data_IF_694617066677
#
_entry.id   IF_694617066677
#
_cell.length_a   1.000
_cell.length_b   1.000
_cell.length_c   1.000
_cell.angle_alpha   90.00
_cell.angle_beta   90.00
_cell.angle_gamma   90.00
#
_symmetry.space_group_name_H-M   'P 1'
#
loop_
_entity.id
_entity.type
_entity.pdbx_description
1 polymer ?
#
# COMPACT_ATOMS: atom_id res chain seq x y z
N UNK A 1 -19.34 -14.11 19.42
CA UNK A 1 -18.53 -14.03 18.28
C UNK A 1 -19.06 -12.71 17.27
N UNK A 2 -18.74 -11.52 17.85
CA UNK A 2 -19.44 -9.85 17.58
C UNK A 2 -18.55 -9.26 16.86
N UNK A 3 -19.51 -8.31 16.26
CA UNK A 3 -18.46 -7.60 15.09
C UNK A 3 -17.68 -6.98 16.73
N UNK A 4 -16.71 -6.44 16.02
CA UNK A 4 -15.51 -5.62 17.43
C UNK A 4 -15.66 -4.67 16.77
N UNK A 5 -15.70 -3.18 17.37
CA UNK A 5 -15.41 -1.85 17.16
C UNK A 5 -13.71 -2.00 15.84
N UNK A 6 -13.66 -1.65 14.83
CA UNK A 6 -12.96 -1.19 13.92
C UNK A 6 -12.60 -2.26 13.73
N UNK A 7 -13.27 -3.29 13.84
CA UNK A 7 -13.38 -4.59 12.46
C UNK A 7 -13.57 -3.90 10.86
N UNK A 8 -12.76 -4.13 9.64
CA UNK A 8 -13.03 -3.74 8.62
C UNK A 8 -14.51 -4.62 8.17
N UNK A 9 -15.09 -4.18 7.33
CA UNK A 9 -16.68 -4.74 6.91
C UNK A 9 -16.24 -4.22 5.33
N UNK A 10 -16.08 -5.98 4.23
CA UNK A 10 -16.30 -5.45 3.28
C UNK A 10 -17.14 -5.12 2.27
N UNK A 11 -17.16 -4.93 0.90
CA UNK A 11 -18.40 -4.43 0.08
C UNK A 11 -19.62 -5.60 0.24
N UNK A 12 -18.57 -6.45 -0.17
CA UNK A 12 -19.48 -8.16 -0.26
C UNK A 12 -19.64 -8.34 0.97
N UNK A 13 -19.40 -8.31 2.18
CA UNK A 13 -20.16 -8.50 3.71
C UNK A 13 -21.24 -7.98 3.95
N UNK A 14 -20.96 -6.71 3.80
CA UNK A 14 -22.03 -5.85 4.09
C UNK A 14 -23.53 -6.48 2.93
N UNK A 15 -23.04 -6.49 1.91
CA UNK A 15 -24.13 -7.10 1.05
C UNK A 15 -25.02 -8.16 1.43
N UNK A 16 -24.11 -9.27 1.93
CA UNK A 16 -24.57 -10.49 2.50
C UNK A 16 -25.23 -10.12 3.76
N UNK A 17 -24.77 -9.24 5.12
CA UNK A 17 -25.60 -8.83 6.15
C UNK A 17 -26.95 -8.46 5.96
N UNK A 18 -26.64 -7.45 4.64
CA UNK A 18 -27.90 -6.59 4.56
C UNK A 18 -28.93 -7.78 4.49
N UNK A 19 -28.57 -8.35 2.94
CA UNK A 19 -29.75 -9.34 2.42
C UNK A 19 -29.98 -10.44 4.00
N UNK A 20 -29.42 -10.48 4.76
CA UNK A 20 -29.90 -11.79 5.67
C UNK A 20 -30.96 -11.00 6.62
N UNK A 21 -30.62 -9.73 6.75
CA UNK A 21 -31.10 -9.06 7.72
C UNK A 21 -32.55 -8.75 6.80
N UNK A 22 -32.58 -8.19 5.96
CA UNK A 22 -33.64 -8.09 4.86
C UNK A 22 -34.91 -9.32 5.33
N UNK A 23 -33.85 -10.69 4.48
CA UNK A 23 -34.88 -11.31 4.68
C UNK A 23 -35.67 -12.18 6.16
N UNK A 24 -34.54 -12.13 7.10
CA UNK A 24 -35.28 -11.88 8.79
C UNK A 24 -36.32 -11.00 8.85
N UNK A 25 -36.49 -9.52 8.56
CA UNK A 25 -37.35 -8.57 8.43
C UNK A 25 -38.40 -9.19 7.69
N UNK A 26 -38.24 -9.76 6.36
CA UNK A 26 -39.29 -10.05 5.61
C UNK A 26 -40.47 -11.00 6.30
N UNK A 27 -39.59 -11.89 6.92
CA UNK A 27 -40.37 -12.96 7.87
C UNK A 27 -40.36 -12.65 8.97
N UNK A 28 -40.74 -11.23 9.18
CA UNK A 28 -41.52 -10.70 10.91
C UNK A 28 -40.56 -10.27 11.77
N UNK A 29 -39.34 -10.85 11.48
CA UNK A 29 -38.16 -10.15 12.43
C UNK A 29 -38.39 -8.43 12.86
N UNK A 30 -37.71 -7.96 14.31
CA UNK A 30 -37.52 -6.78 13.87
C UNK A 30 -36.39 -6.55 13.96
N UNK A 31 -35.77 -5.64 13.19
CA UNK A 31 -34.58 -5.17 12.87
C UNK A 31 -33.24 -5.14 14.37
N UNK A 32 -33.45 -4.60 15.14
CA UNK A 32 -32.79 -4.99 15.93
C UNK A 32 -32.36 -6.01 17.02
N UNK A 33 -32.86 -6.84 17.43
CA UNK A 33 -32.63 -8.65 17.95
C UNK A 33 -31.96 -9.16 16.23
N UNK A 34 -32.49 -9.00 15.64
CA UNK A 34 -31.35 -9.47 14.18
C UNK A 34 -30.52 -9.07 14.25
N UNK A 35 -29.85 -7.52 14.33
CA UNK A 35 -28.72 -7.32 14.25
C UNK A 35 -27.74 -7.24 15.64
N UNK A 36 -28.13 -7.57 17.03
CA UNK A 36 -27.71 -8.07 18.08
C UNK A 36 -27.13 -9.24 17.77
N UNK A 37 -28.19 -10.13 17.36
CA UNK A 37 -27.71 -11.49 17.04
C UNK A 37 -26.46 -11.99 16.24
N UNK A 38 -26.17 -10.84 15.24
CA UNK A 38 -25.67 -10.72 14.16
C UNK A 38 -24.09 -10.02 14.89
N UNK A 39 -24.29 -9.28 16.40
CA UNK A 39 -23.29 -8.66 16.48
C UNK A 39 -22.88 -7.51 16.40
N UNK A 40 -24.18 -6.53 15.58
CA UNK A 40 -24.10 -5.14 14.77
C UNK A 40 -25.31 -4.54 16.29
N UNK A 41 -25.14 -3.68 15.97
CA UNK A 41 -26.02 -2.36 15.99
C UNK A 41 -26.96 -2.20 14.87
N UNK A 42 -28.32 -1.81 15.16
CA UNK A 42 -28.95 -1.44 14.22
C UNK A 42 -28.87 0.09 13.34
N UNK A 43 -27.90 0.95 13.99
CA UNK A 43 -27.70 2.04 13.56
C UNK A 43 -26.56 1.85 12.67
N UNK A 44 -25.61 0.82 12.74
CA UNK A 44 -24.57 0.59 11.86
C UNK A 44 -24.99 0.20 10.38
N UNK A 45 -25.60 -0.66 10.60
CA UNK A 45 -26.95 -1.30 9.52
C UNK A 45 -27.47 -0.02 8.36
N UNK A 46 -28.62 0.62 9.14
CA UNK A 46 -28.97 1.38 8.55
C UNK A 46 -28.17 2.66 8.01
N UNK A 47 -27.26 2.82 8.57
CA UNK A 47 -25.53 3.87 8.36
C UNK A 47 -25.54 3.25 6.59
N UNK A 48 -25.58 1.80 6.67
CA UNK A 48 -24.49 0.93 5.25
C UNK A 48 -26.20 0.93 4.13
N UNK A 49 -27.11 1.06 4.58
CA UNK A 49 -28.20 0.90 3.60
C UNK A 49 -28.37 2.44 3.07
N UNK A 50 -28.43 3.57 4.01
CA UNK A 50 -28.45 5.34 3.45
C UNK A 50 -27.51 5.15 2.90
N UNK A 51 -26.29 4.58 2.70
CA UNK A 51 -25.08 4.94 1.72
C UNK A 51 -24.58 4.37 0.48
N UNK A 52 -24.58 4.96 -0.49
CA UNK A 52 -24.98 4.79 -2.02
C UNK A 52 -24.02 3.47 -2.50
N UNK A 53 -22.54 3.85 -1.44
CA UNK A 53 -21.58 2.95 -2.14
C UNK A 53 -21.02 1.64 -1.30
N UNK A 54 -22.04 1.55 -0.11
CA UNK A 54 -21.80 0.46 0.96
C UNK A 54 -20.66 0.06 1.18
N UNK A 55 -19.48 0.82 0.43
CA UNK A 55 -17.92 0.57 0.89
C UNK A 55 -17.59 1.35 2.44
N UNK A 56 -16.36 0.40 3.35
CA UNK A 56 -15.75 1.15 4.07
C UNK A 56 -14.72 2.41 3.98
N UNK A 57 -15.46 3.28 4.60
CA UNK A 57 -14.88 4.59 4.47
C UNK A 57 -13.62 4.91 4.78
N UNK A 58 -12.82 3.99 5.53
CA UNK A 58 -12.05 3.36 5.97
C UNK A 58 -10.62 2.92 4.92
N UNK A 59 -11.15 2.60 3.66
CA UNK A 59 -10.43 2.02 2.49
C UNK A 59 -10.53 3.48 1.40
N UNK A 60 -11.63 4.24 1.75
CA UNK A 60 -11.67 5.57 0.70
C UNK A 60 -10.85 6.84 1.12
N UNK A 61 -9.74 6.65 2.34
CA UNK A 61 -9.11 7.98 2.50
C UNK A 61 -8.26 7.77 1.96
N UNK A 62 -8.11 8.98 0.50
CA UNK A 62 -6.16 9.02 -0.01
C UNK A 62 -5.68 9.69 1.15
N UNK A 63 -4.65 9.61 1.54
CA UNK A 63 -3.44 9.63 1.84
C UNK A 63 -2.70 10.20 1.06
N UNK A 64 -2.46 11.59 1.61
CA UNK A 64 -1.26 12.30 0.28
C UNK A 64 -0.53 12.78 1.18
N UNK A 65 0.84 11.93 1.54
CA UNK A 65 1.67 12.79 2.87
C UNK A 65 2.62 14.18 2.30
N UNK A 66 2.16 15.16 3.25
CA UNK A 66 2.70 16.31 2.42
C UNK A 66 4.77 16.45 2.19
N UNK A 67 4.85 15.19 2.61
CA UNK A 67 6.18 15.07 1.57
C UNK A 67 6.64 14.58 0.31
N UNK A 68 5.33 14.43 0.00
CA UNK A 68 4.89 13.34 -1.55
C UNK A 68 6.00 14.75 -2.89
N UNK A 69 6.55 13.81 -3.08
CA UNK A 69 7.34 14.32 -4.47
C UNK A 69 6.53 14.57 -5.54
N UNK A 70 6.20 15.66 -6.05
CA UNK A 70 5.30 16.33 -7.09
C UNK A 70 5.76 15.50 -8.21
N UNK A 71 5.20 15.60 -9.26
CA UNK A 71 5.57 15.05 -10.66
C UNK A 71 6.86 15.81 -11.00
N UNK A 72 7.19 16.81 -11.11
CA UNK A 72 7.76 17.48 -11.72
C UNK A 72 9.17 16.87 -11.59
N UNK A 73 8.93 16.59 -9.66
CA UNK A 73 10.47 15.80 -9.06
C UNK A 73 10.98 14.69 -9.90
N UNK A 74 9.89 13.84 -9.60
CA UNK A 74 10.28 12.90 -10.04
C UNK A 74 10.32 12.54 -11.82
N UNK A 75 10.09 13.39 -12.24
CA UNK A 75 10.84 13.57 -13.87
C UNK A 75 12.31 14.24 -14.18
N UNK A 76 12.39 14.98 -12.98
CA UNK A 76 13.91 14.95 -12.74
C UNK A 76 14.66 14.25 -12.13
N UNK A 77 14.20 13.29 -11.31
CA UNK A 77 14.78 12.28 -10.99
C UNK A 77 15.18 11.17 -12.03
N UNK A 78 14.28 10.76 -12.91
CA UNK A 78 14.52 9.92 -14.07
C UNK A 78 15.46 10.45 -14.93
N UNK A 79 14.91 11.42 -15.30
CA UNK A 79 16.13 12.25 -16.54
C UNK A 79 17.03 12.31 -15.91
N UNK A 80 17.68 12.68 -14.33
CA UNK A 80 19.30 12.97 -13.99
C UNK A 80 19.48 10.95 -14.19
N UNK A 81 18.82 10.32 -13.70
CA UNK A 81 18.95 8.38 -13.57
C UNK A 81 19.47 7.97 -14.91
N UNK A 82 18.81 8.46 -16.02
CA UNK A 82 19.17 8.48 -17.41
C UNK A 82 19.78 8.90 -18.43
N UNK A 83 20.88 10.18 -17.73
CA UNK A 83 21.39 11.51 -18.10
C UNK A 83 22.99 9.95 -18.52
N UNK A 84 23.70 10.18 -19.70
CA UNK A 84 24.91 9.93 -19.22
C UNK A 84 25.79 9.91 -18.42
N UNK A 85 25.69 11.13 -17.48
CA UNK A 85 26.83 11.76 -16.40
C UNK A 85 26.33 10.46 -14.96
N UNK A 86 25.06 9.72 -15.12
CA UNK A 86 24.52 9.23 -13.84
C UNK A 86 24.20 8.06 -14.01
N UNK A 87 23.74 7.66 -15.37
CA UNK A 87 23.31 6.54 -15.57
C UNK A 87 23.73 5.30 -15.44
N UNK A 88 25.05 5.13 -15.47
CA UNK A 88 26.07 3.93 -14.45
C UNK A 88 26.15 3.85 -13.57
N UNK A 89 25.51 5.07 -12.46
CA UNK A 89 25.91 5.05 -10.73
C UNK A 89 24.46 4.80 -10.10
N UNK A 90 24.69 4.33 -8.93
CA UNK A 90 23.77 4.19 -8.06
C UNK A 90 22.87 5.10 -7.50
N UNK A 91 22.08 5.46 -6.73
CA UNK A 91 21.37 6.74 -5.81
C UNK A 91 21.98 7.09 -5.17
N UNK A 92 22.75 6.23 -4.35
CA UNK A 92 23.96 6.31 -3.25
C UNK A 92 25.10 7.15 -3.89
N UNK A 93 25.66 6.89 -4.72
CA UNK A 93 26.43 8.23 -5.36
C UNK A 93 26.10 9.08 -6.44
N UNK A 94 25.10 9.31 -6.85
CA UNK A 94 24.05 9.96 -7.50
C UNK A 94 24.16 11.11 -6.68
N UNK A 95 23.16 11.19 -5.36
CA UNK A 95 22.73 12.07 -4.57
C UNK A 95 24.30 12.95 -4.28
N UNK A 96 25.09 12.26 -3.39
CA UNK A 96 26.45 13.06 -3.24
C UNK A 96 26.85 14.08 -4.27
N UNK A 97 27.10 13.64 -5.24
CA UNK A 97 27.38 14.02 -6.86
C UNK A 97 26.50 15.25 -7.20
N UNK A 98 25.56 15.29 -6.90
CA UNK A 98 24.52 16.38 -7.31
C UNK A 98 24.64 17.15 -5.86
N UNK A 99 24.75 17.42 -4.58
CA UNK A 99 24.95 17.88 -3.38
C UNK A 99 26.43 18.95 -3.65
N UNK A 100 27.56 18.02 -4.18
CA UNK A 100 28.53 18.67 -4.16
C UNK A 100 28.53 19.64 -5.69
N UNK A 101 27.47 19.74 -6.03
CA UNK A 101 26.98 20.81 -7.18
C UNK A 101 26.49 21.42 -6.78
N UNK A 102 25.93 21.30 -5.14
CA UNK A 102 25.01 22.22 -4.60
C UNK A 102 23.71 22.25 -5.41
N UNK A 103 23.41 20.92 -5.94
CA UNK A 103 22.04 20.73 -6.40
C UNK A 103 21.07 19.51 -5.57
N UNK A 104 20.29 20.25 -5.01
CA UNK A 104 19.15 19.18 -4.31
C UNK A 104 17.73 18.78 -5.24
N UNK A 105 17.54 17.43 -5.57
CA UNK A 105 16.66 16.73 -5.98
C UNK A 105 15.69 16.40 -4.66
N UNK A 106 16.28 14.94 -4.14
CA UNK A 106 15.33 14.55 -3.15
C UNK A 106 16.63 13.52 -2.47
N UNK A 107 16.12 12.94 -1.34
CA UNK A 107 16.86 12.01 -0.79
C UNK A 107 17.08 10.42 -1.48
N UNK A 108 18.15 9.85 -0.97
CA UNK A 108 18.68 8.65 -1.79
C UNK A 108 17.28 7.73 -1.84
N UNK A 109 16.29 7.44 -0.63
CA UNK A 109 15.42 6.78 -0.72
C UNK A 109 14.17 6.88 -1.37
N UNK A 110 14.12 8.62 -1.61
CA UNK A 110 13.44 8.82 -2.58
C UNK A 110 13.52 8.71 -4.44
N UNK A 111 14.94 8.82 -4.45
CA UNK A 111 15.57 8.19 -5.68
C UNK A 111 15.29 6.45 -5.86
N UNK A 112 15.30 5.13 -4.81
CA UNK A 112 15.20 4.07 -4.98
C UNK A 112 13.69 4.09 -5.59
N UNK A 113 12.95 4.62 -4.43
CA UNK A 113 10.89 4.41 -4.75
C UNK A 113 10.83 5.36 -5.95
N UNK A 114 11.31 5.81 -6.41
CA UNK A 114 11.59 6.95 -8.20
C UNK A 114 11.34 5.29 -9.09
N UNK A 115 12.88 5.24 -8.73
CA UNK A 115 13.29 4.26 -9.57
C UNK A 115 12.59 2.63 -10.06
N UNK A 116 12.33 2.01 -8.74
CA UNK A 116 11.66 1.32 -8.45
C UNK A 116 10.35 1.25 -9.51
N UNK A 117 9.56 2.27 -8.88
CA UNK A 117 8.26 2.46 -9.97
C UNK A 117 8.41 2.34 -10.97
N UNK A 118 9.44 2.72 -11.67
CA UNK A 118 9.39 2.87 -13.09
C UNK A 118 10.64 1.50 -13.79
N UNK A 119 10.78 0.61 -12.87
CA UNK A 119 11.28 -0.54 -13.25
C UNK A 119 13.10 -0.15 -13.79
N UNK A 120 13.62 0.73 -13.35
CA UNK A 120 14.89 1.20 -13.26
C UNK A 120 15.84 0.71 -12.19
N UNK A 121 15.29 0.46 -11.60
CA UNK A 121 16.26 -0.74 -10.71
C UNK A 121 17.23 -1.79 -11.23
N UNK A 122 18.12 -1.40 -12.09
CA UNK A 122 19.18 -2.30 -12.43
C UNK A 122 20.97 -2.16 -11.48
N UNK A 123 21.45 -3.45 -11.94
CA UNK A 123 22.75 -3.59 -11.22
C UNK A 123 23.42 -2.54 -12.01
N UNK A 124 23.76 -1.10 -11.40
CA UNK A 124 24.47 -0.42 -12.69
C UNK A 124 26.07 -0.37 -11.68
N UNK A 125 26.50 -0.60 -10.82
CA UNK A 125 28.01 -1.01 -10.22
C UNK A 125 29.09 -1.83 -10.97
N UNK A 126 30.23 -1.22 -11.18
CA UNK A 126 31.18 -2.57 -11.54
C UNK A 126 31.60 -3.43 -10.93
N UNK A 127 31.43 -3.77 -9.39
CA UNK A 127 31.66 -4.51 -8.95
C UNK A 127 30.32 -6.10 -9.23
N UNK A 128 30.85 -7.25 -9.06
CA UNK A 128 29.76 -7.83 -9.44
C UNK A 128 28.77 -8.25 -8.57
N UNK A 129 27.80 -8.46 -8.67
CA UNK A 129 26.50 -8.31 -7.91
C UNK A 129 26.22 -9.47 -6.83
N UNK A 130 25.90 -9.11 -6.04
CA UNK A 130 25.89 -10.33 -5.10
C UNK A 130 25.40 -11.85 -5.57
N UNK A 131 26.11 -12.55 -5.49
CA UNK A 131 25.61 -14.19 -6.03
C UNK A 131 24.82 -14.80 -4.99
N UNK A 132 24.07 -15.33 -5.14
CA UNK A 132 23.50 -16.18 -4.07
C UNK A 132 24.06 -17.78 -3.52
N UNK A 133 25.00 -17.46 -3.03
CA UNK A 133 25.94 -19.14 -2.52
C UNK A 133 25.35 -20.10 -1.91
N UNK A 134 25.46 -20.94 -2.38
CA UNK A 134 24.53 -22.36 -1.68
C UNK A 134 25.69 -22.77 -0.69
N UNK A 135 24.88 -22.56 0.87
CA UNK A 135 26.03 -23.52 2.21
C UNK A 135 26.88 -24.51 1.28
N UNK A 136 28.07 -24.88 1.95
CA UNK A 136 28.18 -26.18 1.76
C UNK A 136 27.19 -27.28 2.49
N UNK A 137 27.14 -28.54 2.36
CA UNK A 137 26.49 -29.48 3.39
C UNK A 137 26.87 -30.00 4.22
N UNK A 138 26.42 -29.79 5.54
CA UNK A 138 27.37 -30.53 6.70
C UNK A 138 26.97 -32.11 6.08
N UNK A 139 28.09 -32.75 6.41
CA UNK A 139 28.23 -34.31 6.98
C UNK A 139 28.86 -34.20 8.40
N UNK A 140 27.69 -35.47 9.06
CA UNK A 140 27.78 -36.26 9.72
C UNK A 140 28.48 -37.53 9.84
N UNK A 141 29.65 -37.55 10.58
CA UNK A 141 29.82 -39.20 10.80
C UNK A 141 28.60 -40.03 11.48
N UNK A 142 28.80 -41.30 11.21
CA UNK A 142 28.07 -42.13 11.78
C UNK A 142 28.87 -43.30 12.44
#
# INVERSE_FOLDING_TARGET
MGFQRGRLTTSTERHELIKLITEAQDSGARQKPVCELLGLTARTVQRWMAEDKMVDKRTCTAKRPPNQLTELERQRIIKTVNSAEYGHLPPSKIVPKLLDKGVWIASESSFYRVMKRHHLLTHREKVKPNRQVKKPKALTAT
#
